data_IF_395791948372
#
_entry.id   IF_395791948372
#
_cell.length_a   1.000
_cell.length_b   1.000
_cell.length_c   1.000
_cell.angle_alpha   90.00
_cell.angle_beta   90.00
_cell.angle_gamma   90.00
#
_symmetry.space_group_name_H-M   'P 1'
#
loop_
_entity.id
_entity.type
_entity.pdbx_description
1 polymer ?
#
# COMPACT_ATOMS: atom_id res chain seq x y z
N UNK A 1 -31.68 7.46 -44.25
CA UNK A 1 -32.21 6.87 -42.64
C UNK A 1 -30.49 7.27 -41.92
N UNK A 2 -30.79 8.06 -41.05
CA UNK A 2 -29.16 8.45 -40.23
C UNK A 2 -29.07 7.53 -39.10
N UNK A 3 -28.28 6.91 -38.87
CA UNK A 3 -27.46 6.69 -38.07
C UNK A 3 -26.44 7.27 -36.92
N UNK A 4 -26.79 8.07 -36.24
CA UNK A 4 -26.17 9.08 -35.34
C UNK A 4 -24.86 8.37 -34.81
N UNK A 5 -23.86 9.40 -35.09
CA UNK A 5 -22.40 9.26 -34.28
C UNK A 5 -22.73 10.06 -32.71
N UNK A 6 -21.99 8.73 -31.76
CA UNK A 6 -22.23 9.23 -30.36
C UNK A 6 -20.49 8.88 -30.11
N UNK A 7 -19.61 10.21 -30.43
CA UNK A 7 -18.65 10.33 -30.00
C UNK A 7 -18.97 10.23 -28.62
N UNK A 8 -18.40 9.74 -27.46
CA UNK A 8 -18.07 9.01 -26.19
C UNK A 8 -17.54 10.45 -25.58
N UNK A 9 -18.42 11.94 -25.53
CA UNK A 9 -17.82 12.81 -24.88
C UNK A 9 -16.93 12.39 -23.49
N UNK A 10 -15.45 12.46 -23.67
CA UNK A 10 -14.44 12.12 -22.92
C UNK A 10 -14.54 13.42 -21.80
N UNK A 11 -15.04 12.38 -20.39
CA UNK A 11 -15.26 13.15 -19.22
C UNK A 11 -13.82 13.83 -18.98
N UNK A 12 -13.28 14.98 -19.33
CA UNK A 12 -12.57 15.11 -18.39
C UNK A 12 -12.15 15.05 -16.94
N UNK A 13 -11.58 14.07 -16.25
CA UNK A 13 -11.37 13.60 -15.14
C UNK A 13 -11.04 15.02 -14.34
N UNK A 14 -12.39 15.78 -13.53
CA UNK A 14 -11.89 16.65 -12.37
C UNK A 14 -10.59 16.45 -12.11
N UNK A 15 -9.47 17.39 -12.29
CA UNK A 15 -8.23 17.35 -11.79
C UNK A 15 -8.37 16.50 -10.41
N UNK A 16 -7.73 15.08 -10.53
CA UNK A 16 -7.36 14.41 -9.31
C UNK A 16 -6.64 14.93 -8.47
N UNK A 17 -7.56 15.63 -7.31
CA UNK A 17 -6.95 16.08 -6.31
C UNK A 17 -6.03 15.75 -5.26
N UNK A 18 -4.42 15.20 -5.41
CA UNK A 18 -3.92 14.98 -4.77
C UNK A 18 -3.98 14.39 -3.36
N UNK A 19 -3.59 13.51 -2.65
CA UNK A 19 -4.10 13.30 -0.79
C UNK A 19 -3.02 13.47 -0.35
N UNK A 20 -2.99 13.92 0.50
CA UNK A 20 -1.55 14.68 1.14
C UNK A 20 -1.72 14.23 2.91
N UNK A 21 -0.55 13.85 3.22
CA UNK A 21 0.00 12.65 4.48
C UNK A 21 1.09 13.52 4.85
N UNK A 22 0.78 14.51 6.14
CA UNK A 22 1.73 15.09 6.31
C UNK A 22 2.40 15.68 5.33
N UNK A 23 4.24 15.52 5.01
CA UNK A 23 4.55 16.33 3.92
C UNK A 23 4.33 15.91 2.50
N UNK A 24 3.89 14.54 2.69
CA UNK A 24 3.65 13.90 1.48
C UNK A 24 3.09 13.76 0.60
N UNK A 25 2.91 13.61 -0.34
CA UNK A 25 1.77 14.03 -1.72
C UNK A 25 1.76 12.48 -2.43
N UNK A 26 0.04 12.32 -2.56
CA UNK A 26 -0.01 10.94 -3.60
C UNK A 26 -0.86 11.17 -4.02
N UNK A 27 -0.71 10.56 -5.71
CA UNK A 27 -1.98 10.91 -6.81
C UNK A 27 -3.28 9.90 -6.37
N UNK A 28 -3.09 8.38 -6.05
CA UNK A 28 -3.91 7.46 -5.44
C UNK A 28 -4.57 7.74 -4.23
N UNK A 29 -5.86 7.59 -4.25
CA UNK A 29 -6.38 7.33 -2.93
C UNK A 29 -6.58 6.52 -2.09
N UNK A 30 -6.12 5.41 -3.14
CA UNK A 30 -6.54 3.88 -2.26
C UNK A 30 -5.42 3.40 -1.80
N UNK A 31 -5.53 2.71 -0.59
CA UNK A 31 -4.70 2.37 0.50
C UNK A 31 -4.72 0.73 0.34
N UNK A 32 -3.78 -0.27 -0.09
CA UNK A 32 -4.22 -1.28 0.22
C UNK A 32 -3.09 -2.28 1.17
N UNK A 33 -3.84 -3.29 1.46
CA UNK A 33 -2.72 -4.52 2.32
C UNK A 33 -2.46 -5.20 1.92
N UNK A 34 -1.58 -6.47 2.54
CA UNK A 34 -0.92 -7.07 2.27
C UNK A 34 -1.27 -8.39 2.28
N UNK A 35 -2.32 -8.44 3.50
CA UNK A 35 -2.16 -9.81 4.19
C UNK A 35 -3.07 -11.02 3.74
N UNK A 36 -3.74 -11.27 2.73
CA UNK A 36 -4.74 -12.18 2.41
C UNK A 36 -4.25 -11.96 0.90
N UNK A 37 -3.16 -12.01 0.14
CA UNK A 37 -2.79 -12.75 -1.28
C UNK A 37 -2.44 -14.43 -1.00
N UNK A 38 -2.74 -14.88 -1.93
CA UNK A 38 -2.09 -16.54 -2.10
C UNK A 38 -0.51 -16.83 -2.23
N UNK A 39 -0.09 -15.72 -2.78
CA UNK A 39 1.30 -15.81 -3.03
C UNK A 39 2.12 -14.13 -3.38
N UNK A 40 2.86 -14.35 -3.26
CA UNK A 40 3.91 -12.28 -3.75
C UNK A 40 3.42 -12.17 -4.97
N UNK A 41 3.45 -12.63 -6.29
CA UNK A 41 3.15 -12.39 -7.46
C UNK A 41 2.04 -11.92 -7.58
N UNK A 42 0.84 -12.57 -7.05
CA UNK A 42 -0.50 -11.81 -7.31
C UNK A 42 -0.74 -10.61 -6.35
N UNK A 43 -0.03 -10.29 -5.13
CA UNK A 43 0.37 -9.22 -4.37
C UNK A 43 0.52 -8.40 -5.24
N UNK A 44 1.89 -8.59 -6.14
CA UNK A 44 2.52 -7.42 -6.05
C UNK A 44 1.84 -6.71 -7.97
N UNK A 45 1.48 -7.86 -8.57
CA UNK A 45 0.71 -7.88 -9.81
C UNK A 45 -0.86 -6.74 -9.44
N UNK A 46 -1.29 -7.43 -8.12
CA UNK A 46 -2.93 -6.00 -7.49
C UNK A 46 -2.45 -5.26 -7.28
N UNK A 47 -1.05 -4.91 -6.55
CA UNK A 47 -0.71 -3.22 -6.10
C UNK A 47 -0.41 -2.10 -7.27
N UNK A 48 0.42 -2.84 -8.24
CA UNK A 48 0.79 -2.46 -9.70
C UNK A 48 -0.57 -1.86 -10.58
N UNK A 49 -1.70 -3.13 -10.65
CA UNK A 49 -2.70 -2.62 -11.16
C UNK A 49 -3.36 -1.80 -10.93
N UNK A 50 -3.64 -1.97 -9.26
CA UNK A 50 -4.27 -0.67 -8.59
C UNK A 50 -4.08 0.78 -8.51
N UNK A 51 -2.41 0.82 -8.87
CA UNK A 51 -1.87 2.35 -8.96
C UNK A 51 -1.99 2.67 -7.38
N UNK A 52 -1.92 1.67 -6.18
CA UNK A 52 -1.69 1.90 -5.14
C UNK A 52 -0.30 2.47 -4.49
N UNK A 53 -0.23 3.68 -3.84
CA UNK A 53 1.10 4.47 -3.48
C UNK A 53 1.30 3.98 -2.07
N UNK A 54 0.35 3.82 -1.36
CA UNK A 54 0.50 3.55 0.17
C UNK A 54 0.44 1.69 0.42
N UNK A 55 1.06 0.57 1.14
CA UNK A 55 0.66 -0.19 0.92
C UNK A 55 1.10 -0.50 2.77
N UNK A 56 -0.04 -1.07 3.24
CA UNK A 56 0.24 -1.44 4.63
C UNK A 56 0.83 -3.02 4.69
N UNK A 57 1.75 -2.86 5.93
CA UNK A 57 2.82 -4.36 6.14
C UNK A 57 2.21 -4.21 7.15
N UNK A 58 2.01 -6.00 7.81
CA UNK A 58 2.12 -6.35 9.31
C UNK A 58 3.38 -6.71 9.58
N UNK A 59 3.99 -6.11 10.66
CA UNK A 59 5.31 -6.42 11.33
C UNK A 59 5.39 -8.12 11.95
N UNK A 60 4.61 -8.62 12.21
CA UNK A 60 4.72 -9.94 12.97
C UNK A 60 5.39 -11.26 11.49
N UNK A 61 5.50 -10.30 10.31
CA UNK A 61 5.83 -11.83 9.10
C UNK A 61 7.16 -11.09 8.56
N UNK A 62 7.49 -10.17 9.88
CA UNK A 62 9.20 -9.97 9.40
C UNK A 62 10.13 -11.01 9.99
N UNK A 63 10.73 -11.46 9.57
CA UNK A 63 11.80 -12.55 9.97
C UNK A 63 11.74 -13.34 10.73
N UNK A 64 10.61 -14.06 10.44
CA UNK A 64 10.08 -15.56 11.23
C UNK A 64 9.65 -16.46 9.51
N UNK A 65 9.44 -15.99 8.41
CA UNK A 65 9.17 -16.45 7.26
C UNK A 65 10.04 -17.01 6.21
N UNK A 66 10.30 -18.30 5.90
CA UNK A 66 10.68 -19.24 4.96
C UNK A 66 10.89 -18.46 3.84
N UNK A 67 12.00 -17.90 3.30
CA UNK A 67 12.41 -17.11 1.92
C UNK A 67 11.61 -16.99 0.78
N UNK A 68 10.53 -18.39 0.63
CA UNK A 68 9.83 -18.75 -0.33
C UNK A 68 8.33 -18.02 0.00
N UNK A 69 8.26 -17.43 1.04
CA UNK A 69 7.11 -16.75 2.11
C UNK A 69 7.00 -14.98 1.93
N UNK A 70 8.51 -14.62 1.83
CA UNK A 70 8.17 -13.39 1.82
C UNK A 70 7.76 -12.71 0.88
N UNK A 71 6.56 -12.38 1.38
CA UNK A 71 6.05 -11.27 0.70
C UNK A 71 6.07 -9.77 0.54
N UNK A 72 7.26 -9.04 1.80
CA UNK A 72 7.70 -8.14 1.96
C UNK A 72 9.46 -8.00 0.80
N UNK A 73 10.26 -8.49 0.84
CA UNK A 73 10.99 -8.58 -0.24
C UNK A 73 10.48 -7.65 -1.52
N UNK A 74 9.93 -8.61 -1.98
CA UNK A 74 9.54 -7.71 -3.46
C UNK A 74 8.84 -6.54 -3.29
N UNK A 75 8.01 -6.02 -2.61
CA UNK A 75 7.35 -4.89 -1.81
C UNK A 75 8.49 -3.71 -1.97
N UNK A 76 9.44 -4.15 -1.34
CA UNK A 76 10.77 -2.94 -1.22
C UNK A 76 11.74 -2.89 -1.95
N UNK A 77 11.31 -3.59 -3.06
CA UNK A 77 12.22 -3.39 -4.84
C UNK A 77 11.46 -2.67 -5.38
N UNK A 78 10.00 -1.98 -5.21
CA UNK A 78 8.85 -1.63 -6.01
C UNK A 78 9.43 -0.33 -5.81
N UNK A 79 9.48 0.71 -6.99
CA UNK A 79 9.47 1.90 -6.96
C UNK A 79 7.82 2.82 -7.10
N UNK A 80 8.11 3.98 -6.22
CA UNK A 80 6.85 4.81 -5.93
C UNK A 80 6.15 4.06 -4.86
N UNK A 81 6.01 2.82 -4.63
CA UNK A 81 5.49 2.92 -2.86
C UNK A 81 5.71 2.62 -2.22
N UNK A 82 4.83 3.72 -1.12
CA UNK A 82 5.26 4.09 0.31
C UNK A 82 4.84 2.95 1.32
N UNK A 83 5.84 2.10 1.85
CA UNK A 83 4.94 1.03 3.26
C UNK A 83 5.09 1.70 4.21
N UNK A 84 3.93 1.24 4.64
CA UNK A 84 3.40 2.06 6.07
C UNK A 84 2.59 0.75 6.85
N UNK A 85 3.68 0.26 8.24
CA UNK A 85 3.72 -0.71 8.84
C UNK A 85 2.48 -0.39 9.75
N UNK A 86 2.29 -1.17 10.31
CA UNK A 86 0.99 -1.33 11.13
C UNK A 86 1.31 -2.29 12.31
N UNK A 87 0.09 -1.91 13.40
CA UNK A 87 0.52 -2.48 14.76
C UNK A 87 -0.51 -3.42 15.15
N UNK A 88 -0.75 -4.36 13.63
CA UNK A 88 -2.22 -4.82 14.01
C UNK A 88 -1.81 -6.45 14.27
N UNK A 89 -2.80 -6.39 15.89
CA UNK A 89 -2.59 -7.41 16.83
C UNK A 89 -2.51 -6.49 18.17
N UNK A 90 -1.20 -5.54 18.15
CA UNK A 90 -1.15 -4.81 19.24
C UNK A 90 -2.93 -5.16 20.11
N UNK A 91 -2.84 -5.35 21.56
CA UNK A 91 -3.60 -5.36 22.48
C UNK A 91 -3.59 -4.19 23.15
N UNK A 92 -3.00 -3.57 23.29
CA UNK A 92 -2.42 -2.07 24.07
C UNK A 92 -1.74 -1.05 23.62
N UNK A 93 -1.91 -0.36 24.23
CA UNK A 93 -1.22 1.08 23.71
C UNK A 93 0.59 0.67 23.37
N UNK A 94 0.74 -0.12 24.81
CA UNK A 94 2.46 -0.02 24.62
C UNK A 94 2.60 -0.96 23.92
N UNK A 95 2.00 -2.17 23.77
CA UNK A 95 2.48 -3.24 22.62
C UNK A 95 2.29 -2.25 20.74
N UNK A 96 1.22 -1.81 21.04
CA UNK A 96 0.98 -0.72 19.48
C UNK A 96 2.42 0.26 18.87
N UNK A 97 2.70 1.13 20.56
CA UNK A 97 4.30 1.60 20.35
C UNK A 97 5.35 0.77 20.11
N UNK A 98 5.59 -0.27 20.76
CA UNK A 98 6.87 -1.23 20.21
C UNK A 98 6.35 -2.05 18.90
N UNK A 99 5.29 -1.69 18.19
CA UNK A 99 5.46 -2.58 17.24
C UNK A 99 5.78 -1.07 15.99
N UNK A 100 4.71 -0.03 16.56
CA UNK A 100 5.02 1.04 15.63
C UNK A 100 6.69 1.64 15.55
N UNK A 101 7.56 1.35 16.49
CA UNK A 101 8.98 1.56 17.00
C UNK A 101 9.72 0.49 16.00
N UNK A 102 9.68 -0.46 15.87
CA UNK A 102 9.86 -1.74 15.04
C UNK A 102 9.62 -1.52 13.44
N UNK A 103 8.59 -1.37 13.01
CA UNK A 103 8.49 -0.86 12.14
C UNK A 103 8.48 0.53 11.22
N UNK A 104 9.10 1.23 12.16
CA UNK A 104 10.13 2.11 11.67
C UNK A 104 11.42 2.19 11.30
N UNK A 105 12.12 1.19 12.31
CA UNK A 105 13.52 0.64 11.96
C UNK A 105 13.65 0.07 10.76
N UNK A 106 13.04 -0.84 11.20
CA UNK A 106 12.80 -2.09 9.41
C UNK A 106 12.60 -1.56 8.15
N UNK A 107 11.42 -0.66 8.22
CA UNK A 107 10.97 0.41 6.74
C UNK A 107 11.23 1.49 6.62
N UNK A 108 12.02 2.05 6.89
CA UNK A 108 12.74 3.53 6.95
C UNK A 108 11.28 4.47 6.84
N UNK A 109 10.02 4.22 7.53
CA UNK A 109 8.76 4.65 6.22
C UNK A 109 8.68 5.49 7.83
N UNK A 110 8.10 7.15 7.06
CA UNK A 110 7.79 8.52 8.23
C UNK A 110 6.13 7.84 8.71
N UNK A 111 5.57 6.81 8.27
CA UNK A 111 4.35 6.15 8.62
C UNK A 111 3.73 5.03 9.45
N UNK A 112 3.05 4.93 10.10
CA UNK A 112 2.43 3.94 10.72
C UNK A 112 1.00 3.52 10.65
N UNK A 113 0.39 2.85 10.49
CA UNK A 113 -0.92 2.94 10.77
C UNK A 113 -1.50 2.12 11.90
N UNK A 114 -1.79 2.60 13.09
CA UNK A 114 -2.16 2.68 14.38
C UNK A 114 -3.43 1.91 14.75
#
# INVERSE_FOLDING_TARGET
MRAAGGRLRGAVPARRRRVIVGRHRFSSRLLMGTGKFQDAETMVGAILASGAQIVTVALRRVGRIPREDDLLGPLQQLKGITMMPNTSGARNASEAIRAARLGRELGGSPFVKV
#
